data_IF_326931605168
#
_entry.id   IF_326931605168
#
_cell.length_a   1.000
_cell.length_b   1.000
_cell.length_c   1.000
_cell.angle_alpha   90.00
_cell.angle_beta   90.00
_cell.angle_gamma   90.00
#
_symmetry.space_group_name_H-M   'P 1'
#
loop_
_entity.id
_entity.type
_entity.pdbx_description
1 polymer ?
#
# COMPACT_ATOMS: atom_id res chain seq x y z
N UNK A 1 2.50 18.04 -32.31
CA UNK A 1 2.60 16.90 -32.22
C UNK A 1 3.25 16.30 -33.45
N UNK A 2 4.78 16.06 -33.53
CA UNK A 2 5.40 15.04 -34.51
C UNK A 2 4.87 13.90 -33.88
N UNK A 3 4.11 13.10 -34.95
CA UNK A 3 3.79 11.94 -34.57
C UNK A 3 4.77 11.28 -35.78
N UNK A 4 5.24 9.75 -34.90
CA UNK A 4 6.01 8.53 -36.12
C UNK A 4 4.88 8.34 -36.95
N UNK A 5 5.06 8.34 -38.23
CA UNK A 5 4.01 8.14 -39.19
C UNK A 5 4.92 6.50 -39.56
N UNK A 6 3.07 5.60 -39.77
CA UNK A 6 3.00 4.07 -39.32
C UNK A 6 2.74 4.26 -40.85
N UNK A 7 3.10 3.22 -41.28
CA UNK A 7 2.61 2.61 -42.93
C UNK A 7 2.54 1.22 -42.61
N UNK A 8 1.18 0.81 -42.96
CA UNK A 8 0.77 -0.73 -43.51
C UNK A 8 0.03 -1.24 -44.13
N UNK A 9 0.57 -2.33 -44.99
CA UNK A 9 0.09 -2.73 -46.09
C UNK A 9 -0.38 -4.54 -46.24
N UNK A 10 -1.07 -4.88 -46.64
CA UNK A 10 -1.22 -6.22 -46.92
C UNK A 10 -0.66 -6.96 -48.47
N UNK A 11 -0.57 -8.16 -48.33
CA UNK A 11 -0.01 -8.56 -49.35
C UNK A 11 -0.89 -10.14 -49.37
N UNK A 12 -1.00 -10.65 -50.70
CA UNK A 12 -0.85 -12.37 -50.43
C UNK A 12 -0.37 -13.35 -50.45
N UNK A 13 -0.26 -14.71 -50.47
CA UNK A 13 0.84 -15.46 -50.69
C UNK A 13 2.02 -15.06 -51.42
N UNK A 14 1.30 -14.91 -53.00
CA UNK A 14 2.25 -14.79 -53.91
C UNK A 14 2.52 -12.87 -53.86
N UNK A 15 2.48 -12.30 -52.93
CA UNK A 15 3.10 -10.92 -52.80
C UNK A 15 2.42 -9.96 -53.86
N UNK A 16 0.87 -10.05 -54.22
CA UNK A 16 -0.16 -9.14 -54.70
C UNK A 16 -0.74 -8.43 -53.89
N UNK A 17 -0.81 -7.19 -53.80
CA UNK A 17 -1.53 -6.22 -52.74
C UNK A 17 -2.89 -6.46 -53.00
N UNK A 18 -3.55 -6.93 -51.63
CA UNK A 18 -4.83 -7.03 -51.15
C UNK A 18 -5.52 -5.48 -50.64
N UNK A 19 -6.73 -5.15 -51.05
CA UNK A 19 -7.65 -4.41 -50.37
C UNK A 19 -8.18 -5.01 -49.08
N UNK A 20 -7.65 -4.34 -48.19
CA UNK A 20 -8.06 -4.54 -46.08
C UNK A 20 -8.81 -3.03 -46.04
N UNK A 21 -9.19 -3.45 -44.85
CA UNK A 21 -9.44 -2.12 -44.07
C UNK A 21 -8.47 -2.11 -42.78
N UNK A 22 -7.95 -1.01 -43.42
CA UNK A 22 -6.65 -1.05 -42.24
C UNK A 22 -6.72 0.43 -41.16
N UNK A 23 -6.64 0.33 -39.93
CA UNK A 23 -7.04 1.15 -38.83
C UNK A 23 -5.77 0.97 -37.91
N UNK A 24 -5.56 2.30 -37.97
CA UNK A 24 -4.02 2.49 -36.67
C UNK A 24 -4.37 3.25 -35.76
N UNK A 25 -4.76 2.74 -34.40
CA UNK A 25 -5.35 3.59 -33.58
C UNK A 25 -4.45 3.87 -31.91
N UNK A 26 -4.38 4.95 -31.95
CA UNK A 26 -3.12 5.37 -31.02
C UNK A 26 -3.55 5.08 -29.53
N UNK A 27 -3.17 4.20 -29.18
CA UNK A 27 -2.83 4.31 -27.67
C UNK A 27 -2.76 6.11 -26.38
N UNK A 28 -4.01 6.19 -25.37
CA UNK A 28 -3.62 7.19 -24.71
C UNK A 28 -2.78 7.14 -23.50
N UNK A 29 -2.47 8.12 -22.75
CA UNK A 29 -1.82 7.79 -21.47
C UNK A 29 -3.25 8.30 -20.17
N UNK A 30 -3.84 7.19 -19.66
CA UNK A 30 -4.49 7.48 -18.53
C UNK A 30 -3.58 7.76 -16.83
N UNK A 31 -4.34 8.69 -16.44
CA UNK A 31 -4.05 8.98 -14.67
C UNK A 31 -4.95 7.94 -13.89
N UNK A 32 -4.11 7.21 -12.78
CA UNK A 32 -4.95 6.83 -11.78
C UNK A 32 -4.43 7.25 -10.51
N UNK A 33 -5.22 7.60 -9.55
CA UNK A 33 -5.38 8.15 -8.48
C UNK A 33 -6.22 7.35 -7.36
N UNK A 34 -5.83 7.31 -5.94
CA UNK A 34 -5.74 6.18 -5.00
C UNK A 34 -6.46 7.15 -3.59
N UNK A 35 -6.96 7.33 -2.76
CA UNK A 35 -7.06 7.98 -1.67
C UNK A 35 -8.30 6.75 -0.86
N UNK A 36 -7.41 7.19 0.22
CA UNK A 36 -8.08 6.03 1.32
C UNK A 36 -8.50 6.77 2.60
N UNK A 37 -9.65 6.32 2.78
CA UNK A 37 -10.54 6.54 3.78
C UNK A 37 -10.22 5.95 5.07
N UNK A 38 -9.47 6.22 5.74
CA UNK A 38 -8.94 5.97 7.19
C UNK A 38 -10.59 5.19 8.25
N UNK A 39 -11.14 6.38 7.65
CA UNK A 39 -12.30 6.68 9.13
C UNK A 39 -13.67 5.06 8.41
N UNK A 40 -13.55 5.56 7.27
CA UNK A 40 -14.52 4.56 6.55
C UNK A 40 -14.14 2.93 6.45
N UNK A 41 -12.87 2.80 6.11
CA UNK A 41 -11.47 1.81 6.40
C UNK A 41 -11.95 1.24 4.82
N UNK A 42 -12.02 2.57 3.38
CA UNK A 42 -11.96 2.22 2.49
C UNK A 42 -11.01 3.12 1.76
N UNK A 43 -10.69 2.60 0.01
CA UNK A 43 -9.99 3.48 -0.89
C UNK A 43 -11.13 3.83 -1.92
N UNK A 44 -10.77 5.12 -2.22
CA UNK A 44 -11.38 5.09 -3.70
C UNK A 44 -9.92 5.41 -4.73
N UNK A 45 -10.64 5.03 -5.67
CA UNK A 45 -9.78 4.63 -7.19
C UNK A 45 -10.28 5.24 -8.01
N UNK A 46 -9.81 6.41 -8.61
CA UNK A 46 -9.98 7.43 -9.75
C UNK A 46 -9.28 6.93 -11.03
N UNK A 47 -10.01 6.36 -12.05
CA UNK A 47 -9.03 6.23 -13.19
C UNK A 47 -9.46 7.48 -14.08
N UNK A 48 -8.77 8.04 -14.98
CA UNK A 48 -9.21 9.94 -15.61
C UNK A 48 -7.91 9.35 -16.53
N UNK A 49 -8.18 10.03 -18.18
CA UNK A 49 -7.79 10.59 -18.98
C UNK A 49 -6.34 12.34 -18.38
N UNK A 50 -5.61 12.12 -18.79
CA UNK A 50 -4.70 13.26 -18.82
C UNK A 50 -5.24 14.76 -18.92
N UNK A 51 -6.34 14.79 -19.72
CA UNK A 51 -7.43 16.04 -19.98
C UNK A 51 -8.27 15.91 -18.85
N UNK A 52 -8.39 15.16 -17.67
CA UNK A 52 -8.89 14.73 -16.73
C UNK A 52 -10.33 14.05 -16.61
N UNK A 53 -10.52 13.58 -18.23
CA UNK A 53 -12.14 13.35 -18.30
C UNK A 53 -11.69 11.89 -18.15
N UNK A 54 -13.26 11.05 -17.38
CA UNK A 54 -13.30 10.13 -16.31
C UNK A 54 -13.25 8.76 -17.73
N UNK A 55 -12.13 7.59 -16.75
CA UNK A 55 -12.26 6.28 -17.82
C UNK A 55 -13.53 5.49 -17.03
N UNK A 56 -14.69 5.12 -17.34
CA UNK A 56 -15.33 3.99 -16.99
C UNK A 56 -15.41 3.01 -17.51
N UNK A 57 -15.70 1.49 -16.95
CA UNK A 57 -16.32 0.31 -17.45
C UNK A 57 -14.97 0.22 -17.50
N UNK A 58 -13.93 0.01 -16.55
CA UNK A 58 -12.93 -0.87 -17.21
C UNK A 58 -12.21 -1.46 -15.53
N UNK A 59 -11.30 -2.58 -15.72
CA UNK A 59 -11.23 -2.88 -14.73
C UNK A 59 -9.94 -2.77 -13.87
N UNK A 60 -9.43 -2.62 -12.88
CA UNK A 60 -8.61 -2.18 -12.28
C UNK A 60 -8.41 -2.87 -10.70
N UNK A 61 -7.07 -3.20 -11.15
CA UNK A 61 -6.14 -4.47 -10.25
C UNK A 61 -5.92 -3.49 -8.85
N UNK A 62 -6.39 -4.15 -7.30
CA UNK A 62 -6.17 -3.30 -6.58
C UNK A 62 -5.68 -4.24 -5.36
N UNK A 63 -4.25 -4.38 -5.20
CA UNK A 63 -3.64 -5.15 -3.90
C UNK A 63 -3.57 -4.48 -2.55
N UNK A 64 -4.11 -4.98 -1.40
CA UNK A 64 -4.78 -4.35 -0.06
C UNK A 64 -5.80 -4.48 -0.48
N UNK A 65 -7.10 -4.52 -1.04
CA UNK A 65 -8.52 -4.34 -0.73
C UNK A 65 -8.61 -5.69 -0.75
N UNK A 66 -10.01 -5.90 0.18
CA UNK A 66 -11.09 -7.24 0.43
C UNK A 66 -11.32 -7.92 -0.99
N UNK A 67 -11.72 -6.63 -2.50
CA UNK A 67 -11.81 -7.23 -3.51
C UNK A 67 -10.56 -7.22 -4.36
N UNK A 68 -10.54 -7.89 -5.19
CA UNK A 68 -8.49 -7.55 -5.75
C UNK A 68 -8.96 -7.12 -7.25
N UNK A 69 -10.03 -7.22 -7.51
CA UNK A 69 -10.46 -6.63 -8.60
C UNK A 69 -11.64 -5.94 -8.81
N UNK A 70 -11.88 -4.37 -9.80
CA UNK A 70 -12.65 -3.28 -9.22
C UNK A 70 -13.16 -2.30 -10.70
N UNK A 71 -14.02 -2.73 -11.10
CA UNK A 71 -14.38 -1.66 -12.39
C UNK A 71 -14.94 -0.43 -12.12
N UNK A 72 -14.26 0.53 -12.72
CA UNK A 72 -14.33 1.60 -12.51
C UNK A 72 -16.16 2.51 -13.20
N UNK A 73 -16.49 2.52 -12.64
CA UNK A 73 -17.83 3.30 -12.89
C UNK A 73 -18.15 4.41 -13.86
N UNK A 74 -19.22 5.12 -14.28
CA UNK A 74 -19.32 5.94 -15.46
C UNK A 74 -18.26 7.23 -14.80
N UNK A 75 -17.75 7.45 -13.86
CA UNK A 75 -16.89 8.61 -13.71
C UNK A 75 -15.95 8.45 -13.35
N UNK A 76 -15.34 7.14 -13.65
CA UNK A 76 -13.68 6.56 -13.94
C UNK A 76 -14.22 6.29 -12.62
N UNK A 77 -14.61 6.09 -11.49
CA UNK A 77 -14.41 5.73 -9.77
C UNK A 77 -14.75 4.13 -9.72
N UNK A 78 -13.88 4.13 -8.49
CA UNK A 78 -14.26 2.48 -8.06
C UNK A 78 -14.26 2.71 -6.42
N UNK A 79 -14.84 2.49 -5.36
CA UNK A 79 -14.62 2.49 -4.15
C UNK A 79 -14.43 0.53 -3.60
N UNK A 80 -13.74 0.58 -2.83
CA UNK A 80 -13.34 -0.97 -1.80
C UNK A 80 -12.89 -0.78 -1.28
N UNK A 81 -13.28 -1.98 0.21
CA UNK A 81 -12.93 -2.17 1.11
C UNK A 81 -11.42 -2.48 1.22
N UNK A 82 -10.71 -2.53 2.49
CA UNK A 82 -9.54 -2.60 2.12
C UNK A 82 -9.46 -3.24 3.60
N UNK A 83 -8.36 -4.21 3.56
CA UNK A 83 -7.92 -4.81 4.66
C UNK A 83 -5.95 -4.70 5.34
N UNK A 84 -5.44 -3.74 4.67
CA UNK A 84 -4.27 -3.29 4.81
C UNK A 84 -4.06 -2.22 4.43
N UNK A 85 -2.84 -1.85 5.67
CA UNK A 85 -2.88 -0.34 5.22
C UNK A 85 -2.00 0.25 4.28
N UNK A 86 -1.84 -0.64 2.86
CA UNK A 86 -0.98 -0.29 1.92
C UNK A 86 -1.89 -0.67 0.73
N UNK A 87 -2.46 0.46 0.18
CA UNK A 87 -3.47 0.33 -1.16
C UNK A 87 -2.57 0.58 -2.12
N UNK A 88 -2.82 -0.84 -3.57
CA UNK A 88 -2.08 -0.33 -4.31
C UNK A 88 -2.83 -0.33 -5.84
N UNK A 89 -2.97 0.30 -6.85
CA UNK A 89 -3.93 -0.11 -7.99
C UNK A 89 -3.00 0.37 -9.22
N UNK A 90 -3.18 -0.68 -10.08
CA UNK A 90 -3.20 -0.96 -11.49
C UNK A 90 -4.16 -1.23 -12.42
N UNK A 91 -4.20 -0.30 -13.87
CA UNK A 91 -4.73 -0.50 -14.70
C UNK A 91 -3.82 -1.07 -15.73
N UNK A 92 -4.39 -2.32 -16.55
CA UNK A 92 -3.41 -3.20 -17.18
C UNK A 92 -3.40 -2.58 -18.63
N UNK A 93 -4.34 -1.52 -18.92
CA UNK A 93 -3.93 -1.06 -20.30
C UNK A 93 -4.99 -1.83 -20.93
N UNK A 94 -6.17 -1.41 -22.23
CA UNK A 94 -6.65 -2.27 -22.84
C UNK A 94 -6.13 -2.89 -23.77
N UNK A 95 -6.74 -4.37 -23.73
CA UNK A 95 -6.61 -5.16 -24.71
C UNK A 95 -7.27 -4.88 -26.23
N UNK A 96 -6.19 -4.90 -27.36
CA UNK A 96 -6.59 -4.29 -28.83
C UNK A 96 -7.46 -5.34 -29.55
N UNK A 97 -7.74 -6.25 -28.94
CA UNK A 97 -8.87 -7.06 -29.41
C UNK A 97 -10.16 -6.94 -28.95
N UNK A 98 -10.38 -6.30 -27.56
CA UNK A 98 -11.63 -5.63 -27.54
C UNK A 98 -12.18 -4.29 -28.04
N UNK A 99 -13.17 -4.19 -28.31
CA UNK A 99 -13.60 -3.21 -29.18
C UNK A 99 -13.68 -1.80 -27.66
N UNK A 100 -12.80 -0.53 -27.83
CA UNK A 100 -13.30 0.68 -27.14
C UNK A 100 -13.27 1.80 -28.03
N UNK A 101 -14.17 2.75 -27.55
CA UNK A 101 -13.55 4.20 -28.45
C UNK A 101 -12.42 4.63 -28.49
N UNK A 102 -11.83 4.40 -27.20
CA UNK A 102 -10.92 4.99 -26.77
C UNK A 102 -9.67 3.70 -26.15
N UNK A 103 -8.32 3.65 -26.68
CA UNK A 103 -7.52 2.57 -25.98
C UNK A 103 -6.43 3.29 -24.95
N UNK A 104 -6.38 3.27 -23.69
CA UNK A 104 -5.46 3.63 -22.92
C UNK A 104 -4.36 2.15 -22.25
N UNK A 105 -3.08 3.28 -22.37
CA UNK A 105 -1.81 2.33 -22.04
C UNK A 105 -2.20 1.81 -20.25
N UNK A 106 -1.37 1.05 -19.70
CA UNK A 106 -1.12 0.59 -18.29
C UNK A 106 -0.68 1.80 -17.65
N UNK A 107 -0.82 1.89 -16.33
CA UNK A 107 -1.03 2.85 -15.22
C UNK A 107 -0.88 2.22 -13.89
N UNK A 108 -0.01 2.74 -12.99
CA UNK A 108 0.02 2.33 -11.43
C UNK A 108 -0.38 3.30 -10.36
N UNK A 109 -1.10 3.34 -9.79
CA UNK A 109 -0.77 4.18 -7.96
C UNK A 109 -0.53 3.48 -6.63
N UNK A 110 -0.55 4.19 -5.96
CA UNK A 110 0.05 3.80 -4.50
C UNK A 110 -0.47 4.45 -3.33
N UNK A 111 -1.06 3.84 -2.61
CA UNK A 111 -1.59 4.80 -1.69
C UNK A 111 -1.44 4.44 -0.12
N UNK A 112 -1.27 4.96 1.01
CA UNK A 112 -0.76 4.88 2.38
C UNK A 112 -1.36 4.92 3.15
N UNK A 113 -2.22 4.53 4.24
CA UNK A 113 -3.25 4.61 5.29
C UNK A 113 -2.32 5.53 6.29
N UNK A 114 -3.29 6.80 6.19
CA UNK A 114 -2.75 7.91 7.10
C UNK A 114 -2.89 7.43 9.00
N UNK A 115 -3.83 6.75 9.41
CA UNK A 115 -3.99 5.89 10.24
C UNK A 115 -2.84 5.54 11.06
N UNK A 116 -2.69 5.93 12.48
CA UNK A 116 -1.76 5.82 13.11
C UNK A 116 -1.84 4.04 13.44
N UNK A 117 -0.95 2.89 12.84
CA UNK A 117 -0.39 1.83 13.13
C UNK A 117 -0.60 2.11 14.76
N UNK A 118 -1.85 1.97 15.40
CA UNK A 118 -1.70 1.91 16.87
C UNK A 118 -0.85 0.35 17.01
N UNK A 119 0.18 -0.10 16.88
CA UNK A 119 0.33 -0.95 17.42
C UNK A 119 0.43 -0.71 19.19
N UNK A 120 -0.41 -1.60 19.19
CA UNK A 120 -0.99 -2.40 20.66
C UNK A 120 0.41 -3.03 21.31
N UNK A 121 0.83 -1.63 21.77
CA UNK A 121 2.04 -1.92 22.58
C UNK A 121 1.67 -2.37 23.58
N UNK A 122 1.21 -3.47 23.58
CA UNK A 122 0.83 -4.57 24.78
C UNK A 122 1.91 -3.41 26.15
N UNK A 123 1.22 -3.41 27.20
CA UNK A 123 1.50 -3.62 28.56
C UNK A 123 2.60 -3.74 29.03
N UNK A 124 3.84 -3.51 28.27
CA UNK A 124 5.04 -3.80 28.28
C UNK A 124 5.93 -2.68 29.53
N UNK A 125 5.11 -1.41 29.38
CA UNK A 125 5.69 0.05 30.05
C UNK A 125 5.31 -0.61 31.86
N UNK A 126 3.89 -1.31 32.09
CA UNK A 126 3.87 -1.52 33.08
C UNK A 126 4.45 -2.90 34.06
N UNK A 127 4.96 -3.33 33.09
CA UNK A 127 5.63 -4.91 33.63
C UNK A 127 7.50 -4.55 33.96
N UNK A 128 8.16 -3.47 33.23
CA UNK A 128 9.05 -2.51 33.64
C UNK A 128 9.13 -2.07 34.65
N UNK A 129 8.11 -1.13 35.14
CA UNK A 129 7.55 -0.47 35.96
C UNK A 129 7.72 -1.19 37.69
N UNK A 130 6.94 -2.15 37.49
CA UNK A 130 7.12 -3.19 38.36
C UNK A 130 8.22 -3.89 38.52
N UNK A 131 8.42 -4.21 37.23
CA UNK A 131 10.43 -4.73 37.59
C UNK A 131 10.96 -3.73 38.20
N UNK A 132 11.57 -2.60 38.23
CA UNK A 132 12.54 -1.94 38.57
C UNK A 132 12.45 -1.60 39.83
N UNK A 133 10.91 -1.45 40.47
CA UNK A 133 10.49 -1.75 41.78
C UNK A 133 11.16 -2.52 42.68
N UNK A 134 10.80 -3.96 41.89
CA UNK A 134 11.63 -5.01 42.93
C UNK A 134 13.00 -5.44 42.79
N UNK A 135 13.74 -4.85 41.95
CA UNK A 135 15.00 -4.47 41.71
C UNK A 135 15.99 -3.77 42.84
N UNK A 136 14.65 -2.45 42.71
CA UNK A 136 15.67 -1.50 44.18
C UNK A 136 15.43 -2.19 45.71
N UNK A 137 14.40 -2.69 45.89
CA UNK A 137 13.81 -3.15 46.98
C UNK A 137 14.95 -4.34 47.03
N UNK A 138 15.09 -5.21 46.65
CA UNK A 138 16.79 -6.60 46.75
C UNK A 138 17.90 -6.26 46.90
N UNK A 139 18.32 -4.64 45.64
CA UNK A 139 19.26 -3.86 45.82
C UNK A 139 19.44 -3.59 47.18
N UNK A 140 18.39 -2.61 48.10
CA UNK A 140 18.13 -1.92 49.22
C UNK A 140 18.28 -3.09 50.31
N UNK A 141 17.81 -4.40 50.65
CA UNK A 141 18.12 -5.59 51.61
C UNK A 141 19.38 -5.57 51.20
N UNK A 142 20.05 -6.39 50.05
CA UNK A 142 21.00 -7.27 50.17
C UNK A 142 22.16 -5.80 50.33
N UNK A 143 22.02 -4.65 50.74
CA UNK A 143 23.26 -3.91 51.19
C UNK A 143 22.67 -3.56 52.53
N UNK A 144 21.72 -3.79 53.32
CA UNK A 144 21.42 -3.64 54.79
C UNK A 144 21.97 -5.38 55.31
N UNK A 145 21.69 -6.43 54.12
CA UNK A 145 22.24 -7.88 54.77
C UNK A 145 23.73 -7.48 54.79
N UNK A 146 24.70 -6.86 54.02
CA UNK A 146 26.07 -6.77 54.20
C UNK A 146 26.09 -5.97 54.82
N UNK A 147 25.62 -4.70 55.18
CA UNK A 147 26.05 -4.09 56.22
C UNK A 147 25.60 -4.42 57.48
N UNK A 148 24.64 -4.70 57.90
CA UNK A 148 24.96 -6.02 59.17
C UNK A 148 25.39 -6.91 59.76
N UNK A 149 26.00 -7.75 58.30
CA UNK A 149 27.04 -8.64 58.47
C UNK A 149 28.24 -8.39 58.65
N UNK A 150 29.04 -6.49 58.14
CA UNK A 150 29.99 -6.24 58.46
C UNK A 150 29.98 -5.36 59.93
N UNK A 151 28.68 -5.31 60.27
CA UNK A 151 28.76 -4.24 61.52
C UNK A 151 28.93 -5.70 63.32
N UNK A 152 28.05 -6.78 62.76
CA UNK A 152 28.00 -8.27 63.47
C UNK A 152 30.27 -8.39 63.65
N UNK A 153 30.85 -8.41 62.17
CA UNK A 153 32.18 -8.82 62.17
C UNK A 153 32.37 -7.63 63.13
N UNK A 154 32.52 -6.53 63.32
CA UNK A 154 33.01 -5.25 63.85
C UNK A 154 32.42 -5.52 65.18
N UNK A 155 31.25 -5.55 66.11
CA UNK A 155 31.08 -5.66 67.29
C UNK A 155 31.74 -7.02 67.65
N UNK A 156 32.15 -8.56 67.01
CA UNK A 156 32.55 -9.21 67.11
C UNK A 156 34.18 -8.75 67.48
N UNK A 157 34.52 -8.05 67.19
CA UNK A 157 36.26 -7.75 67.98
C UNK A 157 36.56 -6.80 67.98
N UNK A 158 35.33 -6.15 69.11
CA UNK A 158 35.68 -5.43 70.04
C UNK A 158 35.85 -6.42 71.01
N UNK A 159 37.23 -6.42 71.79
CA UNK A 159 37.96 -7.01 73.27
C UNK A 159 36.58 -6.00 74.22
N UNK A 160 36.68 -6.55 75.22
CA UNK A 160 35.54 -5.63 76.42
C UNK A 160 36.28 -4.84 76.73
#
# INVERSE_FOLDING_TARGET
MTGESVSASSVDIWGMPVTTNQQVTRYEEPELDVVIDDAAGTAEIVLSDTDGSPIGGREVYVDGATVPVVVSNASGAATVEINSPIVQARFTGDDWWESHSTYYLRTQAVSVSSAPVVVDAIEVVGYLSAAISNVMIFVEWLVLGIFAMFWMRYMRRRPA
#
